data_IF_619407882336
#
_entry.id   IF_619407882336
#
_cell.length_a   1.000
_cell.length_b   1.000
_cell.length_c   1.000
_cell.angle_alpha   90.00
_cell.angle_beta   90.00
_cell.angle_gamma   90.00
#
_symmetry.space_group_name_H-M   'P 1'
#
loop_
_entity.id
_entity.type
_entity.pdbx_description
1 polymer ?
#
# COMPACT_ATOMS: atom_id res chain seq x y z
N UNK A 1 -8.47 69.30 -1.62
CA UNK A 1 -8.80 67.69 -1.14
C UNK A 1 -7.78 66.93 -0.83
N UNK A 2 -7.53 66.03 0.44
CA UNK A 2 -6.21 65.60 0.26
C UNK A 2 -6.04 64.20 -0.52
N UNK A 3 -4.40 63.76 0.03
CA UNK A 3 -3.30 62.98 -0.71
C UNK A 3 -3.66 61.98 0.85
N UNK A 4 -3.81 60.75 0.19
CA UNK A 4 -3.44 59.48 1.68
C UNK A 4 -3.25 58.35 0.74
N UNK A 5 -1.75 57.31 0.47
CA UNK A 5 -1.30 56.23 -0.10
C UNK A 5 -1.60 54.98 0.65
N UNK A 6 -2.08 54.39 -0.29
CA UNK A 6 -1.49 52.47 -0.23
C UNK A 6 -1.96 51.61 0.82
N UNK A 7 -2.77 50.80 0.52
CA UNK A 7 -2.51 49.31 1.26
C UNK A 7 -2.86 48.22 0.11
N UNK A 8 -1.64 47.40 0.22
CA UNK A 8 -1.62 46.59 -0.50
C UNK A 8 -2.66 45.10 0.27
N UNK A 9 -3.11 44.77 -0.82
CA UNK A 9 -4.50 43.85 0.10
C UNK A 9 -3.47 42.88 0.67
N UNK A 10 -3.28 42.50 1.70
CA UNK A 10 -2.34 41.78 2.97
C UNK A 10 -2.84 40.12 2.63
N UNK A 11 -2.20 39.27 3.00
CA UNK A 11 -2.22 37.86 3.03
C UNK A 11 -3.52 37.44 4.40
N UNK A 12 -3.90 36.93 4.33
CA UNK A 12 -5.02 36.47 5.20
C UNK A 12 -4.64 35.51 6.28
N UNK A 13 -5.22 35.86 7.49
CA UNK A 13 -4.20 35.12 8.60
C UNK A 13 -4.74 33.66 8.44
N UNK A 14 -3.45 32.86 9.02
CA UNK A 14 -3.39 31.31 8.98
C UNK A 14 -4.07 30.74 10.55
N UNK A 15 -5.35 29.97 10.28
CA UNK A 15 -6.03 29.87 11.46
C UNK A 15 -5.18 28.30 11.89
N UNK A 16 -4.66 29.07 13.52
CA UNK A 16 -4.19 27.79 14.20
C UNK A 16 -5.02 27.11 14.79
N UNK A 17 -5.19 25.80 14.24
CA UNK A 17 -6.30 24.73 14.51
C UNK A 17 -5.42 23.57 15.62
N UNK A 18 -4.78 24.05 16.70
CA UNK A 18 -4.83 23.10 17.72
C UNK A 18 -5.91 21.68 18.05
N UNK A 19 -5.17 20.69 17.10
CA UNK A 19 -5.90 19.43 17.40
C UNK A 19 -5.23 18.22 17.97
N UNK A 20 -5.18 18.04 19.33
CA UNK A 20 -4.38 17.10 20.05
C UNK A 20 -5.05 15.60 19.55
N UNK A 21 -5.03 15.10 18.63
CA UNK A 21 -5.14 13.75 18.52
C UNK A 21 -4.25 12.99 17.84
N UNK A 22 -3.92 11.94 18.42
CA UNK A 22 -2.39 11.38 18.04
C UNK A 22 -3.15 10.02 16.76
N UNK A 23 -2.22 10.53 15.60
CA UNK A 23 -2.10 9.87 14.11
C UNK A 23 -1.06 10.23 13.63
N UNK A 24 0.26 9.23 13.36
CA UNK A 24 1.38 8.96 13.08
C UNK A 24 1.50 9.34 11.17
N UNK A 25 0.27 10.38 10.83
CA UNK A 25 0.60 10.51 9.43
C UNK A 25 0.41 12.43 9.12
N UNK A 26 1.90 12.57 9.98
CA UNK A 26 1.41 14.68 10.07
C UNK A 26 0.89 15.06 9.11
N UNK A 27 0.02 15.85 9.31
CA UNK A 27 -0.41 17.19 8.43
C UNK A 27 0.15 17.10 7.63
N UNK A 28 -0.18 16.74 5.53
CA UNK A 28 1.10 16.69 5.02
C UNK A 28 0.65 17.98 4.16
N UNK A 29 1.82 18.93 3.65
CA UNK A 29 2.32 20.09 3.09
C UNK A 29 0.85 20.43 2.30
N UNK A 30 -0.62 20.78 1.71
CA UNK A 30 -1.26 20.70 0.84
C UNK A 30 -0.65 21.29 -0.26
N UNK A 31 -1.20 20.75 -1.36
CA UNK A 31 0.26 20.68 -2.60
C UNK A 31 1.02 19.49 -3.20
N UNK A 32 1.61 18.91 -1.94
CA UNK A 32 2.23 17.84 -2.55
C UNK A 32 1.90 16.31 -2.97
N UNK A 33 2.49 16.33 -4.40
CA UNK A 33 1.94 15.51 -5.22
C UNK A 33 2.36 14.10 -5.08
N UNK A 34 1.84 13.02 -5.10
CA UNK A 34 2.16 11.69 -4.76
C UNK A 34 1.31 10.62 -6.07
N UNK A 35 2.23 9.46 -5.92
CA UNK A 35 2.03 8.52 -6.81
C UNK A 35 1.21 7.60 -5.96
N UNK A 36 0.08 7.06 -6.19
CA UNK A 36 -0.80 6.00 -5.98
C UNK A 36 -0.75 5.24 -6.78
N UNK A 37 -0.16 3.97 -6.46
CA UNK A 37 -0.12 2.21 -7.01
C UNK A 37 -1.19 1.75 -6.46
N UNK A 38 -2.03 0.87 -6.99
CA UNK A 38 -3.22 -0.17 -7.01
C UNK A 38 -2.64 -1.50 -7.62
N UNK A 39 -2.12 -2.53 -6.45
CA UNK A 39 -1.49 -3.96 -7.04
C UNK A 39 -3.39 -4.59 -7.11
N UNK A 40 -3.88 -4.21 -8.60
CA UNK A 40 -5.20 -5.14 -8.89
C UNK A 40 -5.37 -6.75 -8.95
N UNK A 41 -6.04 -7.27 -8.70
CA UNK A 41 -6.51 -8.61 -8.72
C UNK A 41 -5.40 -9.16 -8.22
N UNK A 42 -4.29 -9.13 -6.92
CA UNK A 42 -3.19 -9.57 -6.08
C UNK A 42 -3.89 -10.83 -5.68
N UNK A 43 -3.17 -12.04 -5.78
CA UNK A 43 -3.86 -13.16 -5.78
C UNK A 43 -2.97 -14.10 -4.36
N UNK A 44 -3.51 -12.83 -3.43
CA UNK A 44 -3.25 -13.38 -1.90
C UNK A 44 -3.98 -13.76 -1.15
N UNK A 45 -4.59 -15.46 -0.78
CA UNK A 45 -5.79 -15.94 -0.40
C UNK A 45 -4.82 -17.17 0.84
N UNK A 46 -5.29 -16.94 1.99
CA UNK A 46 -4.99 -18.11 2.76
C UNK A 46 -5.69 -19.80 2.62
N UNK A 47 -5.15 -20.86 2.60
CA UNK A 47 -5.46 -21.92 2.61
C UNK A 47 -5.39 -22.35 3.95
N UNK A 48 -6.26 -23.83 4.53
CA UNK A 48 -5.80 -24.47 5.63
C UNK A 48 -5.02 -25.67 5.08
N UNK A 49 -4.07 -26.35 5.48
CA UNK A 49 -3.24 -27.88 5.08
C UNK A 49 -3.08 -28.34 6.50
N UNK A 50 -3.90 -29.06 6.86
CA UNK A 50 -3.74 -29.71 8.33
C UNK A 50 -4.35 -29.04 9.10
N UNK A 51 -3.04 -28.51 10.07
CA UNK A 51 -3.18 -27.76 11.15
C UNK A 51 -2.57 -25.83 10.91
N UNK A 52 -1.46 -26.39 10.05
CA UNK A 52 -1.44 -24.95 9.18
C UNK A 52 -2.54 -24.00 8.49
N UNK A 53 -2.15 -22.84 8.64
CA UNK A 53 -2.31 -22.04 7.42
C UNK A 53 -1.25 -21.21 6.75
N UNK A 54 -1.17 -21.86 5.51
CA UNK A 54 -0.46 -21.42 4.38
C UNK A 54 -1.07 -19.88 3.59
N UNK A 55 -0.02 -19.32 3.05
CA UNK A 55 -0.74 -18.59 1.61
C UNK A 55 -0.57 -19.40 0.09
N UNK A 56 -1.91 -19.39 -0.44
CA UNK A 56 -2.39 -20.14 -1.38
C UNK A 56 -1.13 -19.94 -2.84
N UNK A 57 -0.72 -20.61 -3.02
CA UNK A 57 0.58 -21.12 -4.11
C UNK A 57 0.33 -22.32 -5.23
N UNK A 58 0.42 -21.90 -6.80
CA UNK A 58 0.81 -22.96 -7.61
C UNK A 58 1.78 -23.90 -7.12
N UNK A 59 3.23 -23.93 -6.41
CA UNK A 59 3.93 -24.58 -6.69
C UNK A 59 3.65 -25.69 -5.44
N UNK A 60 3.17 -25.10 -4.06
CA UNK A 60 2.98 -26.19 -2.91
C UNK A 60 1.80 -26.83 -2.98
N UNK A 61 0.50 -26.14 -2.96
CA UNK A 61 -0.80 -26.39 -4.11
C UNK A 61 -1.47 -26.87 -4.75
N UNK A 62 -0.64 -27.41 -5.74
CA UNK A 62 -1.37 -27.92 -6.94
C UNK A 62 -2.11 -28.72 -6.87
N UNK A 63 -2.39 -29.63 -6.41
CA UNK A 63 -3.52 -30.74 -6.22
C UNK A 63 -4.37 -30.13 -5.35
N UNK A 64 -4.75 -29.21 -4.62
CA UNK A 64 -5.66 -28.69 -4.01
C UNK A 64 -6.48 -27.47 -4.67
N UNK A 65 -5.97 -27.10 -5.77
CA UNK A 65 -6.37 -26.21 -7.08
C UNK A 65 -6.44 -27.16 -7.79
N UNK A 66 -5.87 -28.02 -8.49
CA UNK A 66 -6.89 -28.82 -9.41
C UNK A 66 -8.03 -29.31 -9.06
N UNK A 67 -8.25 -30.11 -7.60
CA UNK A 67 -9.65 -30.52 -6.70
C UNK A 67 -10.46 -30.04 -6.94
N UNK A 68 -10.04 -28.41 -6.84
CA UNK A 68 -11.02 -27.35 -6.57
C UNK A 68 -11.38 -26.85 -7.83
N UNK A 69 -11.09 -27.60 -9.14
CA UNK A 69 -11.11 -26.93 -10.43
C UNK A 69 -10.55 -25.20 -10.64
N UNK A 70 -9.56 -25.21 -9.83
CA UNK A 70 -9.18 -23.91 -10.64
C UNK A 70 -7.87 -24.16 -11.04
N UNK A 71 -7.33 -23.10 -11.98
CA UNK A 71 -6.38 -23.23 -12.64
C UNK A 71 -5.40 -22.97 -11.88
N UNK A 72 -3.73 -23.64 -11.76
CA UNK A 72 -2.68 -23.65 -10.61
C UNK A 72 -2.01 -22.14 -11.28
N UNK A 73 -2.02 -21.93 -12.43
CA UNK A 73 -1.39 -20.66 -13.39
C UNK A 73 -2.23 -19.38 -12.96
N UNK A 74 -3.17 -19.06 -12.44
CA UNK A 74 -4.21 -18.12 -11.70
C UNK A 74 -3.38 -17.57 -10.49
N UNK A 75 -2.67 -18.46 -9.48
CA UNK A 75 -2.80 -18.19 -8.11
C UNK A 75 -1.61 -17.93 -7.89
N UNK A 76 -0.43 -16.91 -8.39
CA UNK A 76 0.63 -16.31 -8.56
C UNK A 76 0.90 -15.17 -7.55
N UNK A 77 1.20 -16.00 -5.73
CA UNK A 77 1.04 -14.76 -4.93
C UNK A 77 2.90 -14.13 -5.10
N UNK A 78 3.51 -14.64 -5.85
CA UNK A 78 4.78 -14.39 -5.74
C UNK A 78 4.90 -12.84 -7.26
N UNK A 79 4.10 -12.46 -8.16
CA UNK A 79 3.83 -11.47 -8.53
C UNK A 79 3.75 -10.67 -7.72
N UNK A 80 2.80 -10.22 -6.91
CA UNK A 80 2.39 -9.28 -5.82
C UNK A 80 3.78 -8.96 -5.12
N UNK A 81 4.29 -10.09 -4.13
CA UNK A 81 6.05 -9.93 -3.77
C UNK A 81 6.48 -9.14 -4.19
N UNK A 82 7.07 -9.67 -5.93
CA UNK A 82 8.18 -8.80 -6.62
C UNK A 82 7.48 -7.58 -6.59
N UNK A 83 6.00 -7.01 -7.57
CA UNK A 83 6.11 -6.11 -7.72
C UNK A 83 6.20 -4.86 -6.43
N UNK A 84 5.60 -5.71 -4.85
CA UNK A 84 6.02 -4.75 -3.48
C UNK A 84 7.60 -4.58 -3.29
N UNK A 85 8.13 -5.86 -3.48
CA UNK A 85 9.93 -5.13 -3.44
C UNK A 85 10.39 -4.13 -4.17
N UNK A 86 9.79 -3.76 -5.74
CA UNK A 86 10.47 -2.84 -6.43
C UNK A 86 9.87 -1.48 -5.85
N UNK A 87 8.57 -1.55 -5.63
CA UNK A 87 7.89 -0.16 -5.11
C UNK A 87 8.61 0.35 -4.03
N UNK A 88 8.61 -0.50 -2.73
CA UNK A 88 8.73 -0.18 -1.62
C UNK A 88 10.47 -0.20 -1.22
N UNK A 89 11.74 -0.10 -2.39
CA UNK A 89 12.65 -0.32 -2.35
C UNK A 89 12.81 1.01 -3.60
N UNK A 90 11.97 1.84 -4.32
CA UNK A 90 12.09 2.94 -5.03
C UNK A 90 12.45 4.14 -4.39
N UNK A 91 13.63 5.14 -5.27
CA UNK A 91 13.71 6.20 -4.27
C UNK A 91 12.34 7.00 -4.36
N UNK A 92 10.86 6.58 -4.55
CA UNK A 92 9.88 7.46 -4.73
C UNK A 92 9.19 7.28 -3.58
N UNK A 93 8.88 6.09 -3.14
CA UNK A 93 8.86 5.57 -1.54
C UNK A 93 9.91 6.41 -0.70
N UNK A 94 10.99 6.29 -0.77
CA UNK A 94 12.18 6.79 0.10
C UNK A 94 12.01 8.04 -0.15
N UNK A 95 11.61 9.32 -0.25
CA UNK A 95 11.30 10.51 -0.61
C UNK A 95 9.56 10.71 0.11
N UNK A 96 9.02 10.03 0.16
CA UNK A 96 7.99 9.37 1.16
C UNK A 96 6.45 9.82 -0.22
N UNK A 97 6.64 9.84 -1.45
CA UNK A 97 5.56 10.46 -2.43
C UNK A 97 5.14 9.30 -2.85
N UNK A 98 5.23 7.90 -1.99
CA UNK A 98 4.31 6.80 -3.23
C UNK A 98 3.53 6.51 -2.26
N UNK A 99 2.24 6.14 -2.39
CA UNK A 99 1.44 5.18 -1.82
C UNK A 99 0.94 3.82 -1.91
N UNK A 100 1.23 3.03 -1.53
CA UNK A 100 0.68 1.36 -2.14
C UNK A 100 -0.63 0.90 -1.49
N UNK A 101 -1.25 0.75 -2.55
CA UNK A 101 -2.81 -0.13 -2.38
C UNK A 101 -2.57 -1.84 -2.70
N UNK A 102 -3.20 -2.83 -2.27
CA UNK A 102 -3.14 -4.21 -2.76
C UNK A 102 -4.76 -4.39 -2.83
N UNK A 103 -5.13 -4.11 -3.67
CA UNK A 103 -6.91 -5.03 -4.05
C UNK A 103 -6.60 -6.23 -4.41
N UNK A 104 -7.27 -7.18 -3.68
CA UNK A 104 -7.44 -8.95 -3.98
C UNK A 104 -8.28 -9.69 -4.52
N UNK A 105 -7.99 -10.29 -5.08
CA UNK A 105 -9.53 -11.30 -5.67
C UNK A 105 -10.36 -11.62 -4.97
N UNK A 106 -9.86 -11.67 -3.48
CA UNK A 106 -11.21 -11.41 -2.80
C UNK A 106 -11.60 -10.24 -2.36
N UNK A 107 -11.67 -9.48 -2.92
CA UNK A 107 -12.09 -7.83 -2.52
C UNK A 107 -11.69 -7.40 -1.60
N UNK A 108 -10.47 -8.07 -1.22
CA UNK A 108 -9.71 -7.32 0.66
C UNK A 108 -8.79 -6.06 0.20
N UNK A 109 -9.07 -5.13 0.65
CA UNK A 109 -8.21 -3.99 0.59
C UNK A 109 -7.14 -3.36 1.48
N UNK A 110 -5.83 -3.76 0.99
CA UNK A 110 -4.76 -3.94 2.26
C UNK A 110 -3.93 -2.12 1.49
N UNK A 111 -3.97 -1.45 2.55
CA UNK A 111 -3.30 -0.56 2.44
C UNK A 111 -1.25 -0.64 2.89
N UNK A 112 -0.72 -0.37 2.21
CA UNK A 112 1.06 -0.43 2.77
C UNK A 112 1.41 0.67 3.19
N UNK A 113 2.09 0.56 4.07
CA UNK A 113 2.59 1.59 5.00
C UNK A 113 3.90 1.83 4.51
N UNK A 114 4.18 3.34 3.95
CA UNK A 114 5.65 3.65 3.42
C UNK A 114 6.91 2.90 3.73
N UNK A 115 6.60 2.68 5.26
CA UNK A 115 8.01 1.96 6.18
C UNK A 115 7.74 1.13 6.12
N UNK A 116 7.17 0.29 5.85
CA UNK A 116 7.15 -1.16 5.80
C UNK A 116 8.03 -1.81 5.31
N UNK A 117 8.63 -2.73 6.00
CA UNK A 117 10.15 -3.70 5.04
C UNK A 117 9.64 -4.79 4.36
N UNK A 118 9.18 -4.88 3.32
CA UNK A 118 8.71 -6.22 2.65
C UNK A 118 9.39 -7.30 2.33
N UNK A 119 9.08 -8.69 3.46
CA UNK A 119 10.56 -9.93 3.46
C UNK A 119 10.67 -9.65 2.21
N UNK A 120 12.49 -10.18 1.60
CA UNK A 120 12.96 -10.47 0.82
C UNK A 120 12.89 -11.58 0.20
N UNK A 121 12.57 -12.55 0.89
CA UNK A 121 12.59 -14.18 0.66
C UNK A 121 11.25 -14.39 1.20
N UNK A 122 10.64 -15.20 -0.51
CA UNK A 122 9.46 -15.31 -0.82
C UNK A 122 8.23 -15.92 0.43
N UNK A 123 9.25 -17.30 1.23
CA UNK A 123 8.53 -18.14 2.09
C UNK A 123 7.87 -16.94 3.56
N UNK A 124 9.11 -16.22 4.02
CA UNK A 124 8.84 -15.13 5.16
C UNK A 124 7.74 -13.92 4.85
N UNK A 125 7.67 -13.58 3.29
CA UNK A 125 6.81 -13.01 2.61
C UNK A 125 5.01 -13.58 3.19
N UNK A 126 4.91 -14.94 2.58
CA UNK A 126 3.91 -15.41 2.84
C UNK A 126 3.27 -16.04 3.95
N UNK A 127 4.27 -15.88 5.28
CA UNK A 127 4.12 -16.06 6.36
C UNK A 127 3.98 -14.74 6.63
N UNK A 128 3.72 -13.87 6.04
CA UNK A 128 3.08 -12.56 6.83
C UNK A 128 2.03 -12.05 6.41
N UNK A 129 1.41 -12.34 5.57
CA UNK A 129 0.40 -11.99 4.91
C UNK A 129 -0.85 -13.64 5.03
#
# INVERSE_FOLDING_TARGET
KMAAPRRARGDAPEEEDEDEGRSLGGKRPRGQRRLLVVLEGASLETVKVGKTFELLNCDKHKALLLRNGRDPGEVRPDITHQSLLMLMDSPLNRAGLLQVYIHTKKNVLIEVNPQTRIPRTFDRFCGLM
#
